data_IF_318606269088
#
_entry.id   IF_318606269088
#
_cell.length_a   1.000
_cell.length_b   1.000
_cell.length_c   1.000
_cell.angle_alpha   90.00
_cell.angle_beta   90.00
_cell.angle_gamma   90.00
#
_symmetry.space_group_name_H-M   'P 1'
#
loop_
_entity.id
_entity.type
_entity.pdbx_description
1 polymer ?
#
# COMPACT_ATOMS: atom_id res chain seq x y z
N UNK A 1 -4.57 -18.45 56.98
CA UNK A 1 -5.30 -19.30 55.76
C UNK A 1 -5.41 -18.66 54.93
N UNK A 2 -4.71 -18.23 54.04
CA UNK A 2 -4.43 -16.80 52.93
C UNK A 2 -5.19 -17.15 51.47
N UNK A 3 -6.30 -16.68 51.04
CA UNK A 3 -6.71 -16.51 49.76
C UNK A 3 -5.68 -15.94 48.56
N UNK A 4 -5.37 -16.91 47.66
CA UNK A 4 -4.48 -16.74 46.39
C UNK A 4 -5.72 -16.11 45.71
N UNK A 5 -5.45 -15.06 44.81
CA UNK A 5 -5.54 -14.36 43.74
C UNK A 5 -5.99 -15.26 42.60
N UNK A 6 -7.41 -14.95 42.05
CA UNK A 6 -7.68 -15.38 40.81
C UNK A 6 -6.89 -14.82 39.29
N UNK A 7 -6.08 -15.33 39.07
CA UNK A 7 -5.39 -14.99 37.63
C UNK A 7 -6.44 -15.37 36.68
N UNK A 8 -6.65 -13.97 35.66
CA UNK A 8 -7.22 -14.07 34.69
C UNK A 8 -6.50 -14.37 33.68
N UNK A 9 -7.09 -15.85 33.49
CA UNK A 9 -6.39 -16.40 32.47
C UNK A 9 -6.71 -15.40 30.63
N UNK A 10 -6.38 -15.18 30.06
CA UNK A 10 -6.38 -14.45 28.80
C UNK A 10 -6.65 -15.89 27.79
N UNK A 11 -7.87 -16.30 27.45
CA UNK A 11 -7.82 -17.14 26.45
C UNK A 11 -7.74 -17.46 24.84
N UNK A 12 -6.48 -17.80 24.44
CA UNK A 12 -5.74 -17.89 23.30
C UNK A 12 -7.39 -18.78 22.10
N UNK A 13 -7.40 -17.70 21.46
CA UNK A 13 -8.16 -18.00 20.07
C UNK A 13 -7.04 -18.60 19.24
N UNK A 14 -6.50 -19.80 19.04
CA UNK A 14 -5.38 -19.96 17.99
C UNK A 14 -6.27 -19.76 16.48
N UNK A 15 -5.18 -19.23 15.48
CA UNK A 15 -4.94 -20.41 14.15
C UNK A 15 -6.36 -20.51 13.52
N UNK A 16 -6.02 -19.95 12.13
CA UNK A 16 -5.53 -20.30 10.42
C UNK A 16 -6.00 -19.30 9.64
N UNK A 17 -5.05 -19.03 8.65
CA UNK A 17 -5.11 -18.76 7.25
C UNK A 17 -5.36 -17.11 7.23
N UNK A 18 -4.30 -16.34 7.17
CA UNK A 18 -4.89 -14.65 6.55
C UNK A 18 -3.61 -14.63 5.69
N UNK A 19 -2.55 -15.85 5.37
CA UNK A 19 -1.44 -15.89 4.49
C UNK A 19 -1.71 -15.56 3.28
N UNK A 20 -3.36 -15.49 2.79
CA UNK A 20 -3.52 -15.56 1.47
C UNK A 20 -4.67 -14.81 0.93
N UNK A 21 -5.05 -13.95 1.62
CA UNK A 21 -6.41 -13.37 1.59
C UNK A 21 -6.37 -11.96 0.76
N UNK A 22 -4.83 -11.17 1.00
CA UNK A 22 -4.52 -10.38 0.23
C UNK A 22 -4.41 -10.29 -1.07
N UNK A 23 -4.34 -11.52 -2.17
CA UNK A 23 -4.79 -11.37 -3.00
C UNK A 23 -5.95 -11.97 -3.88
N UNK A 24 -6.84 -12.57 -2.83
CA UNK A 24 -8.04 -13.19 -3.60
C UNK A 24 -9.24 -12.07 -3.40
N UNK A 25 -9.35 -10.91 -2.50
CA UNK A 25 -10.41 -9.80 -2.55
C UNK A 25 -9.89 -8.51 -3.70
N UNK A 26 -8.61 -8.76 -4.30
CA UNK A 26 -8.50 -7.79 -5.15
C UNK A 26 -8.14 -8.51 -6.82
N UNK A 27 -8.25 -9.61 -6.71
CA UNK A 27 -7.92 -10.47 -7.83
C UNK A 27 -9.07 -11.25 -8.67
N UNK A 28 -10.18 -10.58 -8.21
CA UNK A 28 -11.60 -11.05 -8.81
C UNK A 28 -12.58 -9.72 -8.79
N UNK A 29 -12.71 -9.61 -9.89
CA UNK A 29 -13.95 -8.71 -10.68
C UNK A 29 -14.58 -7.40 -9.39
N UNK A 30 -13.83 -6.51 -9.52
CA UNK A 30 -14.01 -5.11 -9.49
C UNK A 30 -13.45 -4.50 -10.31
N UNK A 31 -14.12 -3.98 -11.25
CA UNK A 31 -13.78 -2.56 -12.45
C UNK A 31 -13.73 -1.91 -11.58
N UNK A 32 -12.71 -0.81 -11.58
CA UNK A 32 -12.63 0.19 -10.64
C UNK A 32 -13.38 1.14 -11.75
N UNK A 33 -14.18 2.14 -11.27
CA UNK A 33 -14.87 3.32 -12.35
C UNK A 33 -14.24 3.47 -13.77
N UNK A 34 -15.18 2.96 -14.41
CA UNK A 34 -14.81 2.90 -15.92
C UNK A 34 -14.68 4.33 -16.63
N UNK A 35 -13.55 4.56 -16.82
CA UNK A 35 -12.93 6.01 -17.64
C UNK A 35 -13.55 5.43 -18.99
N UNK A 36 -14.32 5.78 -19.50
CA UNK A 36 -14.81 5.90 -20.75
C UNK A 36 -13.53 6.36 -21.87
N UNK A 37 -13.25 5.77 -22.82
CA UNK A 37 -11.89 6.48 -23.62
C UNK A 37 -12.63 7.16 -24.52
N UNK A 38 -12.60 8.81 -24.40
CA UNK A 38 -12.96 10.14 -25.07
C UNK A 38 -12.23 10.01 -25.71
N UNK A 39 -12.22 10.49 -27.57
CA UNK A 39 -11.05 11.33 -28.19
C UNK A 39 -11.06 12.33 -27.98
N UNK A 40 -10.19 12.94 -27.29
CA UNK A 40 -9.92 14.70 -27.00
C UNK A 40 -8.64 14.63 -27.93
N UNK A 41 -9.21 15.34 -28.98
CA UNK A 41 -7.98 15.93 -29.66
C UNK A 41 -6.92 16.83 -29.08
N UNK A 42 -5.91 16.69 -29.44
CA UNK A 42 -4.36 17.25 -28.72
C UNK A 42 -4.53 18.83 -28.78
N UNK A 43 -5.06 19.72 -27.90
CA UNK A 43 -4.42 21.30 -27.68
C UNK A 43 -3.96 21.28 -26.58
N UNK A 44 -2.76 21.80 -26.21
CA UNK A 44 -2.11 23.00 -25.33
C UNK A 44 -2.46 23.06 -23.66
N UNK A 45 -2.99 21.64 -23.11
CA UNK A 45 -3.40 22.17 -21.85
C UNK A 45 -2.64 21.00 -21.16
N UNK A 46 -1.30 21.30 -20.03
CA UNK A 46 -0.53 20.56 -19.26
C UNK A 46 -1.78 20.37 -18.82
N UNK A 47 -1.89 18.79 -18.32
CA UNK A 47 -2.69 18.00 -17.34
C UNK A 47 -2.71 18.63 -15.61
N UNK A 48 -3.54 19.00 -15.53
CA UNK A 48 -3.73 19.35 -14.18
C UNK A 48 -3.56 17.56 -13.11
N UNK A 49 -2.65 17.64 -12.51
CA UNK A 49 -2.23 16.09 -12.08
C UNK A 49 -3.34 15.19 -11.15
N UNK A 50 -4.47 14.10 -11.63
CA UNK A 50 -5.37 13.87 -10.99
C UNK A 50 -5.03 12.99 -10.13
N UNK A 51 -5.56 13.01 -8.67
CA UNK A 51 -5.25 12.18 -7.92
C UNK A 51 -5.45 10.66 -7.91
N UNK A 52 -4.59 9.89 -7.67
CA UNK A 52 -4.27 8.55 -8.03
C UNK A 52 -5.47 7.85 -7.36
N UNK A 53 -6.25 8.08 -6.17
CA UNK A 53 -7.15 7.67 -5.41
C UNK A 53 -8.03 8.80 -4.88
N UNK A 54 -8.82 8.59 -4.74
CA UNK A 54 -10.21 9.54 -3.61
C UNK A 54 -10.10 8.90 -2.67
N UNK A 55 -9.52 9.03 -1.43
CA UNK A 55 -10.40 8.72 -0.17
C UNK A 55 -10.03 9.65 0.80
N UNK A 56 -10.12 9.27 2.26
CA UNK A 56 -9.66 10.24 3.18
C UNK A 56 -9.18 9.24 4.14
N UNK A 57 -7.72 9.93 4.65
CA UNK A 57 -7.03 9.22 5.80
C UNK A 57 -7.89 8.46 7.14
N UNK A 58 -8.82 9.37 7.00
CA UNK A 58 -9.72 8.68 8.50
C UNK A 58 -10.63 7.32 8.10
N UNK A 59 -10.55 7.47 6.98
CA UNK A 59 -11.84 5.96 6.28
C UNK A 59 -10.42 4.93 6.30
N UNK A 60 -9.36 5.15 6.09
CA UNK A 60 -8.13 4.04 6.46
C UNK A 60 -8.52 3.13 8.01
N UNK A 61 -9.23 2.05 7.74
CA UNK A 61 -8.87 1.40 9.25
C UNK A 61 -8.15 0.05 8.86
N UNK A 62 -7.81 -0.24 7.70
CA UNK A 62 -6.72 -1.52 7.79
C UNK A 62 -5.73 -0.83 6.36
N UNK A 63 -4.38 -0.97 7.05
CA UNK A 63 -3.49 -1.00 5.79
C UNK A 63 -2.45 -2.60 5.98
N UNK A 64 -2.13 -2.80 4.98
CA UNK A 64 -1.07 -3.78 4.81
C UNK A 64 0.10 -3.61 3.66
N UNK A 65 1.57 -3.54 4.41
CA UNK A 65 2.32 -3.42 3.40
C UNK A 65 3.53 -4.41 3.30
N UNK A 66 3.61 -4.74 2.00
CA UNK A 66 4.54 -5.96 2.11
C UNK A 66 5.58 -5.45 1.24
N UNK A 67 6.81 -6.32 1.49
CA UNK A 67 8.36 -5.99 1.08
C UNK A 67 8.62 -7.94 1.18
N UNK A 68 9.41 -7.41 0.04
CA UNK A 68 10.50 -8.82 0.00
C UNK A 68 11.07 -9.49 1.60
N UNK A 69 10.49 -10.52 1.90
CA UNK A 69 10.52 -11.35 3.24
C UNK A 69 9.74 -11.22 4.31
N UNK A 70 9.09 -10.04 4.20
CA UNK A 70 8.44 -9.14 5.44
C UNK A 70 6.72 -8.83 4.85
N UNK A 71 5.98 -9.03 5.63
CA UNK A 71 4.42 -8.07 5.26
C UNK A 71 4.08 -7.70 7.32
N UNK A 72 3.62 -6.77 6.97
CA UNK A 72 2.62 -6.17 8.15
C UNK A 72 1.36 -5.93 8.03
N UNK A 73 0.30 -6.59 8.63
CA UNK A 73 -0.72 -6.04 8.61
C UNK A 73 -1.44 -5.16 10.04
N UNK A 74 -1.69 -3.81 9.35
CA UNK A 74 -2.07 -2.75 10.18
C UNK A 74 -3.34 -2.62 10.29
N UNK A 75 -4.36 -2.70 11.65
CA UNK A 75 -5.80 -2.45 12.14
C UNK A 75 -5.67 -1.11 13.16
N UNK A 76 -6.35 -0.07 12.54
CA UNK A 76 -7.12 0.93 13.67
C UNK A 76 -7.55 0.52 14.48
N UNK A 77 -7.47 0.75 15.71
CA UNK A 77 -8.18 0.33 17.22
C UNK A 77 -8.72 1.56 17.13
N UNK A 78 -7.92 2.66 17.41
CA UNK A 78 -9.01 3.99 18.13
C UNK A 78 -7.78 4.99 16.90
N UNK A 79 -8.57 6.59 16.88
CA UNK A 79 -7.86 7.69 16.12
C UNK A 79 -6.23 7.52 16.45
N UNK A 80 -5.71 7.57 15.36
CA UNK A 80 -4.48 7.46 15.29
C UNK A 80 -4.10 6.19 15.73
N UNK A 81 -4.42 4.84 16.41
CA UNK A 81 -3.76 4.24 16.95
C UNK A 81 -4.01 3.02 16.24
N UNK A 82 -2.73 2.45 16.31
CA UNK A 82 -2.45 1.52 14.89
C UNK A 82 -2.22 -0.16 15.95
N UNK A 83 -2.72 -1.17 15.66
CA UNK A 83 -2.21 -2.23 16.40
C UNK A 83 -1.67 -3.40 15.33
N UNK A 84 -0.75 -4.28 14.95
CA UNK A 84 -0.29 -5.08 14.42
C UNK A 84 -0.41 -6.30 14.85
N UNK A 85 -0.67 -6.96 13.79
CA UNK A 85 -1.37 -9.05 14.20
C UNK A 85 -0.08 -9.51 13.97
N UNK A 86 1.10 -9.28 14.01
CA UNK A 86 1.85 -10.07 14.05
C UNK A 86 3.34 -9.39 14.53
N UNK A 87 4.37 -8.29 14.02
CA UNK A 87 5.52 -7.65 14.24
C UNK A 87 4.82 -6.46 13.93
N UNK A 88 5.09 -5.45 15.64
CA UNK A 88 5.15 -4.49 15.81
C UNK A 88 6.27 -3.41 14.93
N UNK A 89 5.38 -2.57 14.33
CA UNK A 89 6.14 -1.68 13.62
C UNK A 89 6.45 -0.56 14.02
N UNK A 90 7.51 -0.12 14.33
CA UNK A 90 8.29 0.77 14.81
C UNK A 90 8.28 2.57 14.73
N UNK A 91 7.34 3.09 15.09
CA UNK A 91 6.89 4.61 14.42
C UNK A 91 7.86 5.41 14.35
N UNK A 92 9.25 5.51 14.55
CA UNK A 92 10.41 5.99 14.38
C UNK A 92 10.89 5.45 13.32
N UNK A 93 10.45 4.72 12.40
CA UNK A 93 10.62 4.34 10.92
C UNK A 93 9.66 4.10 9.83
N UNK A 94 8.05 4.06 10.26
CA UNK A 94 7.17 4.31 9.40
C UNK A 94 6.06 4.68 10.37
N UNK A 95 5.68 5.81 10.29
CA UNK A 95 4.69 6.53 10.60
C UNK A 95 3.50 6.64 9.88
N UNK A 96 2.59 5.71 10.60
CA UNK A 96 1.44 5.34 9.73
C UNK A 96 0.04 6.19 9.50
N UNK A 97 -0.19 6.91 10.27
CA UNK A 97 -0.64 8.23 10.24
C UNK A 97 0.02 9.37 9.10
N UNK A 98 0.78 9.92 9.22
CA UNK A 98 1.65 10.79 8.46
C UNK A 98 1.60 10.40 7.10
N UNK A 99 1.84 8.82 6.54
CA UNK A 99 1.80 8.20 5.72
C UNK A 99 0.57 8.26 4.93
N UNK A 100 -0.47 7.60 5.45
CA UNK A 100 -1.93 7.67 4.72
C UNK A 100 -2.22 9.38 4.49
N UNK A 101 -1.96 10.58 5.54
CA UNK A 101 -1.92 11.76 5.10
C UNK A 101 -1.15 12.34 3.59
N UNK A 102 -0.39 11.68 3.52
CA UNK A 102 0.75 12.37 2.39
C UNK A 102 -0.11 11.42 1.22
N UNK A 103 0.24 9.51 1.36
CA UNK A 103 -0.57 8.98 0.34
C UNK A 103 -1.84 9.42 -0.09
N UNK A 104 -2.99 9.87 0.56
CA UNK A 104 -4.41 10.23 0.29
C UNK A 104 -4.46 11.71 -0.85
N UNK A 105 -3.18 12.21 -1.11
CA UNK A 105 -2.82 13.55 -2.05
C UNK A 105 -2.08 12.84 -2.81
N UNK A 106 -1.48 11.68 -3.28
CA UNK A 106 -0.82 11.58 -4.06
C UNK A 106 -1.34 11.82 -5.26
N UNK A 107 -0.74 12.10 -6.59
CA UNK A 107 -1.27 12.37 -7.62
C UNK A 107 -0.41 11.69 -8.94
N UNK A 108 -1.01 11.72 -10.16
CA UNK A 108 -0.20 11.40 -11.24
C UNK A 108 0.25 12.12 -12.26
N UNK A 109 1.45 11.98 -11.76
CA UNK A 109 2.21 12.67 -13.12
C UNK A 109 1.71 12.63 -14.32
N UNK A 110 2.07 10.66 -14.67
CA UNK A 110 2.31 10.90 -16.39
C UNK A 110 1.25 8.93 -15.61
N UNK A 111 0.87 9.05 -17.17
CA UNK A 111 0.17 7.34 -17.28
C UNK A 111 0.79 7.20 -19.22
N UNK A 112 0.77 6.02 -18.82
CA UNK A 112 1.15 5.10 -19.88
C UNK A 112 1.24 3.69 -20.11
N UNK A 113 1.11 3.48 -21.25
CA UNK A 113 0.56 1.39 -21.86
C UNK A 113 2.17 1.38 -21.39
N UNK A 114 2.67 -0.11 -21.08
CA UNK A 114 3.97 -0.15 -21.26
C UNK A 114 4.24 -1.08 -22.80
N UNK A 115 5.61 -0.92 -23.61
CA UNK A 115 5.93 -1.75 -24.69
C UNK A 115 5.20 -3.26 -24.13
N UNK A 116 4.43 -3.77 -24.93
CA UNK A 116 4.47 -5.63 -25.22
C UNK A 116 4.34 -5.65 -23.53
N UNK A 117 3.24 -4.88 -23.29
CA UNK A 117 2.72 -5.43 -21.46
C UNK A 117 4.09 -5.55 -20.85
N UNK A 118 5.18 -4.74 -21.13
CA UNK A 118 6.36 -5.60 -19.96
C UNK A 118 6.24 -5.07 -19.24
N UNK A 119 6.40 -5.36 -17.68
CA UNK A 119 6.04 -4.61 -16.34
C UNK A 119 8.01 -4.80 -15.69
N UNK A 120 8.09 -5.38 -16.85
CA UNK A 120 9.51 -6.01 -15.57
C UNK A 120 11.06 -4.73 -15.45
N UNK A 121 10.63 -3.76 -16.65
CA UNK A 121 12.11 -2.61 -16.74
C UNK A 121 11.22 -1.65 -15.60
N UNK A 122 10.32 -1.62 -15.16
CA UNK A 122 9.66 -0.49 -14.42
C UNK A 122 9.20 -1.05 -12.45
N UNK A 123 10.31 -2.34 -12.18
CA UNK A 123 10.14 -3.03 -11.49
C UNK A 123 8.85 -3.54 -10.94
N UNK A 124 8.03 -3.50 -12.04
CA UNK A 124 6.39 -3.97 -11.57
C UNK A 124 5.69 -5.78 -11.99
N UNK A 125 6.81 -6.11 -12.25
CA UNK A 125 6.09 -7.51 -12.05
C UNK A 125 6.64 -8.26 -10.86
N UNK A 126 7.71 -7.99 -10.44
CA UNK A 126 7.96 -8.52 -8.92
C UNK A 126 8.38 -7.10 -8.05
N UNK A 127 7.07 -6.46 -7.63
CA UNK A 127 7.16 -4.83 -6.91
C UNK A 127 7.86 -5.40 -5.57
N UNK A 128 8.74 -4.17 -5.33
CA UNK A 128 9.82 -4.08 -4.00
C UNK A 128 8.90 -4.19 -3.08
N UNK A 129 7.72 -3.08 -2.92
CA UNK A 129 6.77 -3.04 -2.30
C UNK A 129 5.03 -2.91 -3.01
N UNK A 130 4.29 -3.58 -1.85
CA UNK A 130 3.00 -3.71 -2.24
C UNK A 130 2.24 -2.87 -0.68
N UNK A 131 1.29 -2.03 -1.63
CA UNK A 131 0.41 -1.37 -0.27
C UNK A 131 -1.45 -1.69 -0.63
N UNK A 132 -1.72 -1.99 0.55
CA UNK A 132 -3.66 -2.32 0.54
C UNK A 132 -3.83 -1.14 1.40
N UNK A 133 -4.99 -0.33 1.00
CA UNK A 133 -5.33 -0.45 2.39
C UNK A 133 -7.11 -0.15 2.10
N UNK A 134 -8.04 -0.35 2.86
CA UNK A 134 -9.29 -0.75 3.14
C UNK A 134 -10.00 -0.22 4.44
N UNK A 135 -11.16 0.65 4.26
CA UNK A 135 -11.61 0.82 4.88
C UNK A 135 -12.65 0.05 5.51
N UNK A 136 -14.29 0.51 6.38
CA UNK A 136 -15.59 -0.09 6.56
C UNK A 136 -15.88 -1.17 6.12
N UNK A 137 -16.21 -2.42 6.38
CA UNK A 137 -16.53 -3.12 6.13
C UNK A 137 -15.45 -4.18 4.61
N UNK A 138 -14.26 -3.72 4.74
CA UNK A 138 -13.55 -4.10 3.79
C UNK A 138 -13.62 -3.39 2.38
N UNK A 139 -14.18 -2.44 2.40
CA UNK A 139 -14.44 -1.23 1.36
C UNK A 139 -12.65 -1.05 0.70
N UNK A 140 -12.20 -1.07 -0.34
CA UNK A 140 -11.26 -1.15 -0.74
C UNK A 140 -11.01 0.61 -1.27
N UNK A 141 -9.88 1.15 -0.26
CA UNK A 141 -9.81 2.78 -0.39
C UNK A 141 -8.60 2.92 -2.13
N UNK A 142 -7.43 2.42 -1.59
CA UNK A 142 -6.20 2.06 -2.27
C UNK A 142 -5.74 0.75 -2.58
N UNK A 143 -5.12 0.18 -3.43
CA UNK A 143 -4.18 -0.94 -3.59
C UNK A 143 -2.93 -0.50 -5.32
N UNK A 144 -1.93 -1.05 -4.75
CA UNK A 144 -0.62 -0.05 -5.31
C UNK A 144 0.24 -1.44 -5.26
N UNK A 145 1.17 -2.14 -6.43
CA UNK A 145 2.74 -1.90 -6.73
C UNK A 145 3.42 -0.83 -6.78
N UNK A 146 3.92 -0.68 -6.08
CA UNK A 146 5.59 0.34 -6.19
C UNK A 146 6.32 -0.55 -6.52
N UNK A 147 7.25 -0.04 -7.84
CA UNK A 147 8.24 -0.33 -8.63
C UNK A 147 9.28 0.25 -8.66
N UNK A 148 9.86 0.66 -9.74
CA UNK A 148 11.67 1.47 -9.59
C UNK A 148 11.45 2.93 -9.33
N UNK A 149 12.06 3.57 -9.14
CA UNK A 149 12.30 4.75 -9.62
C UNK A 149 12.33 5.03 -10.33
N UNK A 150 11.81 6.33 -11.03
CA UNK A 150 12.01 6.87 -12.68
C UNK A 150 13.36 7.77 -13.03
N UNK A 151 13.95 7.23 -13.95
CA UNK A 151 15.21 8.08 -14.16
C UNK A 151 15.26 9.23 -14.32
N UNK A 152 14.71 9.75 -14.16
CA UNK A 152 14.86 11.24 -13.84
C UNK A 152 15.01 11.83 -12.42
N UNK A 153 14.61 10.78 -11.30
CA UNK A 153 14.99 10.80 -9.89
C UNK A 153 13.84 11.57 -9.39
N UNK A 154 12.72 11.94 -9.82
CA UNK A 154 11.36 12.69 -9.28
C UNK A 154 10.26 11.74 -9.41
N UNK A 155 9.95 11.07 -10.19
CA UNK A 155 8.79 9.82 -10.19
C UNK A 155 9.20 8.81 -9.09
N UNK A 156 8.23 7.80 -9.45
CA UNK A 156 8.60 6.47 -9.39
C UNK A 156 7.36 5.74 -10.05
N UNK A 157 7.75 4.58 -10.91
CA UNK A 157 6.59 3.18 -11.44
C UNK A 157 5.99 3.19 -10.16
N UNK A 158 4.62 2.66 -10.61
CA UNK A 158 3.50 2.40 -9.78
C UNK A 158 2.49 2.07 -10.78
N UNK A 159 1.95 0.84 -10.18
CA UNK A 159 0.54 0.34 -10.45
C UNK A 159 -0.63 -0.06 -9.65
N UNK A 160 -1.89 0.35 -10.41
CA UNK A 160 -2.74 -0.23 -9.36
C UNK A 160 -3.30 -1.90 -10.63
N UNK A 161 -3.02 -3.00 -9.21
CA UNK A 161 -3.68 -4.14 -9.08
C UNK A 161 -4.38 -4.57 -10.48
N UNK A 162 -4.42 -4.99 -11.49
CA UNK A 162 -5.26 -5.30 -12.33
C UNK A 162 -5.41 -4.12 -13.57
N UNK A 163 -4.63 -3.37 -13.20
CA UNK A 163 -4.83 -2.24 -14.72
C UNK A 163 -3.55 -2.29 -15.56
N UNK A 164 -3.68 -2.12 -16.99
CA UNK A 164 -2.63 -2.39 -17.79
C UNK A 164 -1.28 -0.96 -18.12
N UNK A 165 -2.10 -0.21 -17.13
CA UNK A 165 -1.18 0.84 -17.49
C UNK A 165 0.16 1.40 -16.29
N UNK A 166 1.02 1.75 -16.57
CA UNK A 166 1.90 2.54 -15.46
C UNK A 166 1.76 3.77 -15.17
N UNK A 167 1.73 4.02 -13.96
CA UNK A 167 1.66 5.45 -13.58
C UNK A 167 3.35 6.05 -13.13
N UNK A 168 3.23 7.28 -12.98
CA UNK A 168 4.74 7.83 -12.65
C UNK A 168 3.84 8.92 -11.48
N UNK A 169 3.82 8.52 -10.10
CA UNK A 169 3.87 9.25 -9.08
C UNK A 169 5.21 9.98 -8.43
N UNK A 170 5.03 11.43 -7.86
CA UNK A 170 6.29 11.77 -7.07
C UNK A 170 6.82 11.10 -6.10
N UNK A 171 8.41 10.55 -6.35
CA UNK A 171 8.58 9.79 -5.44
C UNK A 171 8.50 9.92 -4.11
N UNK A 172 8.50 11.46 -3.53
CA UNK A 172 8.31 11.66 -2.72
C UNK A 172 7.20 10.79 -1.82
N UNK A 173 6.06 10.25 -2.37
CA UNK A 173 5.05 9.80 -1.83
C UNK A 173 5.14 8.66 -1.49
N UNK A 174 6.14 7.79 -1.77
CA UNK A 174 6.54 6.15 -1.12
C UNK A 174 8.28 6.29 -0.43
N UNK A 175 8.85 7.51 -0.08
CA UNK A 175 10.00 7.54 0.64
C UNK A 175 9.44 6.72 1.97
N UNK A 176 8.83 6.89 3.19
CA UNK A 176 8.74 6.78 4.16
C UNK A 176 8.58 5.08 3.32
N UNK A 177 7.88 4.10 2.49
CA UNK A 177 7.74 2.73 2.30
C UNK A 177 8.69 2.04 2.05
N UNK A 178 9.89 3.31 1.50
CA UNK A 178 11.37 2.86 0.87
C UNK A 178 11.87 2.76 1.89
N UNK A 179 11.79 3.69 3.34
CA UNK A 179 13.01 3.51 4.50
C UNK A 179 12.22 2.42 5.10
N UNK A 180 11.09 1.34 5.09
CA UNK A 180 10.89 0.55 5.60
C UNK A 180 11.13 -0.43 4.77
N UNK A 181 11.50 -0.57 3.45
CA UNK A 181 12.51 -1.85 2.36
C UNK A 181 13.54 -1.86 3.26
N UNK A 182 14.17 -0.92 3.19
CA UNK A 182 15.45 -0.64 3.51
C UNK A 182 15.95 -0.63 4.71
N UNK A 183 15.26 -0.74 5.85
CA UNK A 183 15.19 -1.39 7.30
C UNK A 183 15.06 -2.85 7.04
N UNK A 184 14.26 -2.95 6.99
CA UNK A 184 14.36 -4.92 6.52
C UNK A 184 15.35 -5.26 5.36
N UNK A 185 15.94 -4.60 4.90
CA UNK A 185 16.98 -5.44 4.32
C UNK A 185 18.23 -5.35 4.74
N UNK A 186 18.55 -3.92 5.55
CA UNK A 186 19.30 -4.00 6.58
C UNK A 186 19.51 -4.88 7.79
N UNK A 187 18.48 -5.40 8.17
CA UNK A 187 18.65 -6.21 9.18
C UNK A 187 18.71 -7.62 8.98
N UNK A 188 19.89 -7.93 9.15
CA UNK A 188 19.99 -9.72 8.98
C UNK A 188 18.95 -10.55 9.35
N UNK A 189 18.88 -11.62 8.47
CA UNK A 189 18.00 -12.23 8.91
C UNK A 189 18.30 -13.24 10.20
N UNK A 190 16.99 -13.07 11.34
CA UNK A 190 18.12 -13.70 12.75
C UNK A 190 18.47 -14.94 13.48
N UNK A 191 19.25 -14.65 13.71
CA UNK A 191 19.96 -16.11 13.82
C UNK A 191 19.58 -17.01 15.27
#
# INVERSE_FOLDING_TARGET
MAGKSRLWVWGLVLVAGVAGIGWQVFGTDTKGPVVRPGHHHHHGDAHEPHKLYVWEPEDALRLVVRVPGREWVLQRTAPAQWKTDQQVMDPGVFDINAYLNLLSQARIDREFLPPDNDFKPFGLEQPAIELIITGQGDTPLAALSVGHKAPDGFGRYVRIPGDENVLIVPDYQFRPAEQLLQAVSSQPPGR
#
